data_IF_269990800115
#
_entry.id   IF_269990800115
#
_cell.length_a   1.000
_cell.length_b   1.000
_cell.length_c   1.000
_cell.angle_alpha   90.00
_cell.angle_beta   90.00
_cell.angle_gamma   90.00
#
_symmetry.space_group_name_H-M   'P 1'
#
loop_
_entity.id
_entity.type
_entity.pdbx_description
1 polymer ?
#
# COMPACT_ATOMS: atom_id res chain seq x y z
N UNK A 1 -65.77 -22.33 -28.37
CA UNK A 1 -64.60 -22.63 -26.92
C UNK A 1 -63.53 -21.63 -27.41
N UNK A 2 -63.38 -20.51 -26.09
CA UNK A 2 -61.68 -19.78 -26.31
C UNK A 2 -60.66 -20.71 -25.59
N UNK A 3 -59.72 -21.03 -25.88
CA UNK A 3 -58.78 -21.30 -25.02
C UNK A 3 -57.78 -20.53 -24.84
N UNK A 4 -57.50 -20.25 -23.56
CA UNK A 4 -56.44 -19.35 -22.97
C UNK A 4 -55.25 -19.68 -22.57
N UNK A 5 -54.44 -19.98 -23.00
CA UNK A 5 -53.27 -19.89 -22.95
C UNK A 5 -52.32 -19.07 -21.81
N UNK A 6 -52.13 -19.45 -20.54
CA UNK A 6 -51.87 -18.97 -19.40
C UNK A 6 -49.99 -19.30 -19.60
N UNK A 7 -49.27 -17.84 -19.96
CA UNK A 7 -47.65 -18.19 -20.04
C UNK A 7 -47.29 -17.68 -18.90
N UNK A 8 -46.68 -18.42 -17.67
CA UNK A 8 -46.01 -18.63 -16.81
C UNK A 8 -44.30 -17.93 -16.57
N UNK A 9 -44.65 -16.84 -16.30
CA UNK A 9 -42.92 -16.00 -16.40
C UNK A 9 -42.48 -16.89 -15.28
N UNK A 10 -41.09 -17.25 -15.36
CA UNK A 10 -40.17 -17.64 -14.74
C UNK A 10 -39.05 -16.51 -14.39
N UNK A 11 -39.28 -15.89 -13.09
CA UNK A 11 -38.49 -14.79 -12.60
C UNK A 11 -37.48 -15.80 -12.06
N UNK A 12 -36.38 -15.40 -12.65
CA UNK A 12 -35.03 -16.11 -12.15
C UNK A 12 -34.65 -15.13 -11.14
N UNK A 13 -34.73 -15.31 -9.72
CA UNK A 13 -33.82 -14.69 -8.93
C UNK A 13 -32.32 -15.02 -8.55
N UNK A 14 -31.53 -14.00 -9.15
CA UNK A 14 -30.52 -14.35 -8.96
C UNK A 14 -29.48 -13.64 -7.88
N UNK A 15 -29.63 -14.55 -7.01
CA UNK A 15 -28.90 -14.82 -5.70
C UNK A 15 -27.52 -13.99 -5.70
N UNK A 16 -27.07 -12.88 -5.72
CA UNK A 16 -25.61 -12.10 -5.78
C UNK A 16 -25.33 -12.66 -3.94
N UNK A 17 -24.82 -13.78 -4.23
CA UNK A 17 -23.65 -14.37 -2.98
C UNK A 17 -22.81 -13.27 -2.95
N UNK A 18 -22.98 -12.11 -2.09
CA UNK A 18 -21.75 -10.94 -1.58
C UNK A 18 -20.24 -12.02 -0.72
N UNK A 19 -19.82 -12.50 -1.78
CA UNK A 19 -18.46 -13.06 -0.78
C UNK A 19 -17.68 -11.94 -0.07
N UNK A 20 -18.27 -11.96 1.40
CA UNK A 20 -17.58 -11.29 2.45
C UNK A 20 -16.19 -11.64 2.43
N UNK A 21 -15.37 -10.53 2.11
CA UNK A 21 -13.87 -11.19 2.46
C UNK A 21 -13.55 -11.13 3.58
N UNK A 22 -13.20 -12.41 3.92
CA UNK A 22 -12.55 -12.74 5.14
C UNK A 22 -12.12 -12.02 5.96
N UNK A 23 -10.71 -11.29 5.44
CA UNK A 23 -10.24 -10.17 5.90
C UNK A 23 -10.99 -8.74 6.15
N UNK A 24 -11.37 -8.34 5.81
CA UNK A 24 -11.97 -7.03 6.17
C UNK A 24 -13.47 -7.21 7.02
N UNK A 25 -14.18 -8.71 7.50
CA UNK A 25 -14.63 -8.86 8.94
C UNK A 25 -13.62 -9.40 9.93
N UNK A 26 -12.53 -9.86 9.90
CA UNK A 26 -11.93 -10.43 10.80
C UNK A 26 -10.64 -8.95 11.48
N UNK A 27 -10.61 -8.06 10.44
CA UNK A 27 -9.63 -6.87 10.73
C UNK A 27 -10.56 -5.79 10.69
N UNK A 28 -11.98 -5.35 10.65
CA UNK A 28 -12.93 -4.81 10.86
C UNK A 28 -12.75 -3.48 9.73
N UNK A 29 -12.12 -3.70 8.47
CA UNK A 29 -12.08 -3.04 7.07
C UNK A 29 -13.86 -2.84 6.77
N UNK A 30 -13.95 -1.50 6.20
CA UNK A 30 -15.32 -1.00 5.93
C UNK A 30 -15.46 -0.12 4.95
N UNK A 31 -16.48 -0.91 4.05
CA UNK A 31 -16.46 -0.55 2.65
C UNK A 31 -16.31 0.76 2.36
N UNK A 32 -15.91 1.37 1.27
CA UNK A 32 -15.64 2.37 0.30
C UNK A 32 -14.40 3.21 -0.44
N UNK A 33 -14.43 3.95 -0.76
CA UNK A 33 -13.70 4.42 -1.68
C UNK A 33 -12.12 5.00 -1.06
N UNK A 34 -10.95 4.78 -0.81
CA UNK A 34 -9.99 4.67 -0.22
C UNK A 34 -9.43 6.18 -1.30
N UNK A 35 -9.36 7.17 -0.48
CA UNK A 35 -8.97 8.46 -0.68
C UNK A 35 -7.41 8.79 -1.52
N UNK A 36 -6.73 7.65 -1.32
CA UNK A 36 -5.35 7.92 -2.10
C UNK A 36 -5.06 9.13 -3.19
N UNK A 37 -4.01 9.99 -2.50
CA UNK A 37 -3.74 11.04 -3.23
C UNK A 37 -2.44 10.36 -4.16
N UNK A 38 -1.28 9.04 -3.59
CA UNK A 38 -0.26 8.66 -3.72
C UNK A 38 -0.68 7.51 -3.66
N UNK A 39 0.09 6.73 -4.56
CA UNK A 39 0.67 4.84 -4.04
C UNK A 39 2.00 4.84 -4.21
N UNK A 40 2.71 4.70 -3.03
CA UNK A 40 4.14 4.95 -2.80
C UNK A 40 4.19 3.46 -2.14
N UNK A 41 5.07 3.47 -1.23
CA UNK A 41 5.62 2.27 -0.59
C UNK A 41 4.48 0.96 -0.34
N UNK A 42 4.56 -0.43 -0.79
CA UNK A 42 3.68 -1.63 -0.40
C UNK A 42 4.02 -2.47 0.43
N UNK A 43 3.15 -3.20 1.40
CA UNK A 43 3.21 -4.27 1.99
C UNK A 43 2.45 -5.25 2.13
N UNK A 44 2.39 -6.41 2.32
CA UNK A 44 1.57 -7.40 2.76
C UNK A 44 1.19 -7.58 4.54
N UNK A 45 0.30 -7.48 4.97
CA UNK A 45 -0.04 -7.22 5.99
C UNK A 45 -0.91 -9.02 6.02
N UNK A 46 -1.89 -8.78 7.51
CA UNK A 46 -1.87 -10.73 7.94
C UNK A 46 -3.53 -10.69 6.73
N UNK A 47 -3.67 -12.34 6.43
CA UNK A 47 -4.85 -12.49 5.63
C UNK A 47 -4.77 -12.25 4.34
N UNK A 48 -3.67 -11.48 3.60
CA UNK A 48 -3.90 -10.70 2.41
C UNK A 48 -4.17 -9.55 2.33
N UNK A 49 -4.06 -8.71 3.37
CA UNK A 49 -4.42 -7.18 3.37
C UNK A 49 -2.83 -6.65 2.78
N UNK A 50 -3.41 -5.61 2.19
CA UNK A 50 -2.60 -4.60 0.87
C UNK A 50 -2.24 -3.60 2.20
N UNK A 51 -1.24 -3.23 2.24
CA UNK A 51 -0.64 -1.94 2.74
C UNK A 51 -0.02 -0.88 1.78
N UNK A 52 -0.76 0.36 2.19
CA UNK A 52 -0.29 1.11 0.79
C UNK A 52 -0.16 2.53 1.42
N UNK A 53 1.37 2.91 1.37
CA UNK A 53 1.75 4.19 1.91
C UNK A 53 1.19 5.46 0.89
N UNK A 54 0.55 6.86 1.06
CA UNK A 54 0.29 7.60 0.94
C UNK A 54 0.97 9.01 1.19
N UNK A 55 2.44 9.39 0.96
CA UNK A 55 3.05 10.39 1.08
C UNK A 55 2.52 11.54 1.03
N UNK A 56 1.84 11.83 -0.26
CA UNK A 56 0.69 12.95 -0.41
C UNK A 56 0.00 13.40 0.15
N UNK A 57 -1.06 11.86 1.04
CA UNK A 57 -2.14 12.38 1.52
C UNK A 57 -1.46 12.46 3.27
N UNK A 58 -0.56 11.64 3.86
CA UNK A 58 0.36 11.25 4.50
C UNK A 58 -0.84 10.64 5.74
N UNK A 59 -0.98 9.29 4.84
CA UNK A 59 -1.58 8.67 5.75
C UNK A 59 -1.22 7.09 5.30
N UNK A 60 -0.90 5.90 5.81
CA UNK A 60 -0.97 4.56 5.06
C UNK A 60 -2.66 3.50 5.84
N UNK A 61 -3.00 3.26 4.11
CA UNK A 61 -4.16 2.75 3.77
C UNK A 61 -3.94 1.15 4.14
N UNK A 62 -4.44 0.22 4.80
CA UNK A 62 -5.37 -1.36 4.52
C UNK A 62 -6.20 -1.35 3.78
N UNK A 63 -6.18 -2.38 2.56
CA UNK A 63 -7.13 -2.60 1.55
C UNK A 63 -7.01 -3.66 1.61
N UNK A 64 -8.65 -4.38 1.59
CA UNK A 64 -8.58 -5.79 1.07
C UNK A 64 -8.84 -5.56 -0.07
N UNK A 65 -7.74 -6.76 -0.83
CA UNK A 65 -7.59 -6.70 -1.96
C UNK A 65 -8.62 -7.88 -2.62
N UNK A 66 -9.44 -8.57 -1.89
CA UNK A 66 -9.93 -9.96 -1.98
C UNK A 66 -9.12 -11.30 -2.47
N UNK A 67 -7.95 -10.64 -2.38
CA UNK A 67 -7.02 -12.07 -2.87
C UNK A 67 -6.34 -12.76 -1.70
N UNK A 68 -7.54 -13.72 -1.18
CA UNK A 68 -7.17 -14.63 0.03
C UNK A 68 -7.00 -15.92 -0.16
N UNK A 69 -6.90 -16.26 -1.46
CA UNK A 69 -6.96 -17.54 -2.24
C UNK A 69 -5.17 -17.93 -1.85
N UNK A 70 -5.03 -18.87 -1.20
CA UNK A 70 -3.59 -19.94 -1.04
C UNK A 70 -3.03 -20.29 -2.45
N UNK A 71 -2.07 -19.96 -2.88
CA UNK A 71 -1.93 -20.83 -3.72
C UNK A 71 -0.91 -22.04 -3.08
N UNK A 72 -0.64 -23.17 -3.95
CA UNK A 72 0.06 -24.35 -3.35
C UNK A 72 1.95 -23.82 -4.20
N UNK A 73 2.01 -23.42 -5.39
CA UNK A 73 2.87 -23.02 -6.34
C UNK A 73 3.45 -21.67 -5.88
N UNK A 74 4.22 -20.85 -5.54
CA UNK A 74 4.74 -19.66 -6.02
C UNK A 74 6.26 -19.70 -6.59
N UNK A 75 6.02 -18.80 -7.65
CA UNK A 75 7.18 -19.21 -8.87
C UNK A 75 7.59 -18.21 -9.35
N UNK A 76 8.69 -17.98 -9.71
CA UNK A 76 9.51 -16.42 -10.48
C UNK A 76 8.28 -16.96 -11.72
N UNK A 77 8.73 -15.25 -11.90
CA UNK A 77 7.42 -14.29 -13.24
C UNK A 77 8.54 -13.64 -13.82
N UNK A 78 8.67 -14.39 -15.27
CA UNK A 78 8.90 -13.14 -16.24
C UNK A 78 8.32 -12.59 -17.28
N UNK A 79 8.40 -11.09 -16.69
CA UNK A 79 7.29 -10.10 -17.80
C UNK A 79 8.05 -9.31 -18.71
N UNK A 80 7.59 -9.90 -20.30
CA UNK A 80 8.48 -9.01 -20.64
C UNK A 80 7.79 -7.51 -21.46
N UNK A 81 8.74 -6.61 -21.56
CA UNK A 81 8.03 -5.27 -21.70
C UNK A 81 6.65 -4.61 -20.71
N UNK A 82 7.39 -4.86 -19.43
CA UNK A 82 6.41 -4.55 -18.20
C UNK A 82 5.55 -2.93 -18.80
N UNK A 83 6.58 -1.93 -19.59
CA UNK A 83 6.26 -0.60 -19.52
C UNK A 83 5.08 -0.94 -20.19
N UNK A 84 5.68 -1.52 -21.85
CA UNK A 84 4.36 -1.15 -22.77
C UNK A 84 3.39 -1.98 -21.98
N UNK A 85 3.51 -3.21 -21.64
CA UNK A 85 2.23 -3.92 -20.65
C UNK A 85 1.19 -2.92 -19.94
N UNK A 86 2.08 -2.03 -18.92
CA UNK A 86 1.23 -0.93 -17.78
C UNK A 86 0.81 -0.17 -18.99
N UNK A 87 1.11 0.58 -19.93
CA UNK A 87 0.77 1.70 -20.91
C UNK A 87 -0.68 0.88 -21.69
N UNK A 88 -0.77 -0.03 -21.74
CA UNK A 88 -1.97 -0.82 -22.24
C UNK A 88 -3.03 -1.21 -21.47
N UNK A 89 -2.79 -1.08 -19.99
CA UNK A 89 -3.97 -1.58 -18.99
C UNK A 89 -5.23 -0.13 -19.57
N UNK A 90 -6.07 -0.76 -19.61
CA UNK A 90 -7.32 0.48 -19.51
C UNK A 90 -7.86 0.75 -18.39
N UNK A 91 -7.93 2.28 -18.88
CA UNK A 91 -7.56 2.87 -17.05
C UNK A 91 -6.50 3.58 -16.80
N UNK A 92 -5.33 3.21 -17.31
CA UNK A 92 -3.99 4.17 -16.91
C UNK A 92 -3.47 5.48 -17.67
N UNK A 93 -2.76 5.99 -17.66
CA UNK A 93 -2.71 7.26 -18.75
C UNK A 93 -1.60 7.03 -18.46
N UNK A 94 -0.77 7.17 -19.84
CA UNK A 94 0.57 7.53 -20.02
C UNK A 94 0.94 8.62 -19.90
N UNK A 95 2.39 9.14 -19.31
CA UNK A 95 3.27 8.03 -18.58
C UNK A 95 2.78 7.12 -17.19
N UNK A 96 3.60 6.27 -17.30
CA UNK A 96 3.39 5.36 -15.69
C UNK A 96 4.74 5.41 -15.49
N UNK A 97 4.76 5.42 -13.99
CA UNK A 97 6.12 5.22 -13.12
C UNK A 97 5.71 4.18 -12.08
N UNK A 98 6.54 3.12 -12.04
CA UNK A 98 5.94 2.20 -11.51
C UNK A 98 7.05 2.68 -9.84
N UNK A 99 6.38 3.01 -8.48
CA UNK A 99 6.97 3.35 -7.66
C UNK A 99 7.25 2.04 -6.66
N UNK A 100 6.47 1.27 -6.72
CA UNK A 100 7.14 -0.03 -5.74
C UNK A 100 6.22 -1.41 -6.42
N UNK A 101 6.56 -2.63 -5.60
CA UNK A 101 6.27 -3.74 -6.28
C UNK A 101 6.27 -4.52 -4.94
N UNK A 102 4.85 -4.91 -4.37
CA UNK A 102 4.97 -6.25 -3.51
C UNK A 102 4.26 -7.63 -3.99
N UNK A 103 4.62 -8.49 -2.99
CA UNK A 103 4.48 -10.41 -3.60
C UNK A 103 3.20 -10.27 -2.66
N UNK A 104 1.99 -10.48 -2.71
CA UNK A 104 1.44 -11.54 -1.79
C UNK A 104 1.62 -12.84 -1.18
N UNK A 105 2.02 -12.85 -0.53
CA UNK A 105 2.33 -14.05 0.21
C UNK A 105 1.39 -15.14 0.49
N UNK A 106 0.23 -14.90 0.29
CA UNK A 106 -1.10 -15.96 -0.31
C UNK A 106 -1.21 -16.86 -0.97
N UNK A 107 -1.42 -15.83 -2.19
CA UNK A 107 -2.11 -16.59 -3.42
C UNK A 107 -0.24 -16.70 -4.51
N UNK A 108 0.55 -15.84 -4.11
CA UNK A 108 1.64 -15.28 -4.91
C UNK A 108 1.96 -14.54 -6.12
N UNK A 109 0.43 -13.52 -5.96
CA UNK A 109 0.49 -13.00 -6.81
C UNK A 109 1.12 -11.44 -6.59
N UNK A 110 1.75 -10.41 -8.06
CA UNK A 110 2.34 -9.43 -7.55
C UNK A 110 1.37 -7.79 -7.74
N UNK A 111 1.47 -7.13 -7.03
CA UNK A 111 0.79 -5.77 -6.68
C UNK A 111 1.51 -4.80 -7.33
N UNK A 112 1.80 -3.25 -8.12
CA UNK A 112 2.36 -2.69 -8.07
C UNK A 112 1.50 -1.46 -7.68
N UNK A 113 2.55 -0.49 -7.27
CA UNK A 113 1.98 0.99 -6.98
C UNK A 113 2.22 2.00 -7.98
N UNK A 114 1.95 2.68 -8.70
CA UNK A 114 1.67 3.23 -9.68
C UNK A 114 1.68 4.85 -9.63
N UNK A 115 2.46 5.10 -10.44
CA UNK A 115 1.81 7.23 -10.88
C UNK A 115 1.60 6.95 -12.42
N UNK A 116 0.54 7.62 -12.69
CA UNK A 116 -0.33 8.01 -13.90
C UNK A 116 -0.58 8.61 -14.61
N UNK A 117 -0.16 9.21 -15.51
CA UNK A 117 0.35 10.42 -16.32
C UNK A 117 0.68 11.84 -15.91
N UNK A 118 0.61 12.72 -16.38
CA UNK A 118 1.12 13.98 -15.99
C UNK A 118 1.01 14.59 -14.38
N UNK A 119 -0.20 14.35 -14.40
CA UNK A 119 -1.08 14.27 -12.88
C UNK A 119 -0.39 13.72 -11.63
N UNK A 120 0.54 12.47 -12.03
CA UNK A 120 1.01 11.17 -11.18
C UNK A 120 -0.82 10.92 -10.75
N UNK A 121 -1.30 10.63 -10.81
CA UNK A 121 -2.69 10.01 -10.51
C UNK A 121 -2.19 8.65 -10.12
N UNK A 122 -2.69 8.09 -8.48
CA UNK A 122 -2.33 7.15 -7.90
C UNK A 122 -2.92 6.03 -8.78
N UNK A 123 -2.20 4.80 -8.95
CA UNK A 123 -2.50 3.74 -9.20
C UNK A 123 -2.35 2.74 -8.76
N UNK A 124 -2.94 1.31 -8.37
CA UNK A 124 -2.99 0.08 -8.16
C UNK A 124 -3.14 -1.11 -9.12
N UNK A 125 -2.35 -2.03 -9.83
CA UNK A 125 -2.03 -3.01 -10.67
C UNK A 125 -1.99 -4.76 -9.52
N UNK A 126 -2.54 -5.39 -10.52
CA UNK A 126 -2.20 -6.89 -9.58
C UNK A 126 -1.60 -7.46 -11.32
N UNK A 127 -0.65 -8.72 -10.82
CA UNK A 127 -0.11 -9.01 -11.89
C UNK A 127 -0.38 -10.85 -11.17
N UNK A 128 -1.24 -11.65 -12.15
CA UNK A 128 -1.14 -12.90 -11.26
C UNK A 128 -0.47 -13.81 -12.03
N UNK A 129 -0.56 -14.87 -11.27
CA UNK A 129 -0.21 -16.37 -11.59
C UNK A 129 0.21 -16.62 -13.26
N UNK A 130 -0.74 -16.33 -13.97
CA UNK A 130 -0.42 -16.04 -15.49
C UNK A 130 0.51 -15.28 -16.46
N UNK A 131 0.74 -13.65 -15.23
CA UNK A 131 1.45 -12.82 -15.53
C UNK A 131 0.09 -11.98 -17.05
N UNK A 132 -1.15 -12.13 -16.23
CA UNK A 132 -2.39 -11.41 -16.77
C UNK A 132 -2.10 -10.07 -15.58
N UNK A 133 -2.10 -8.68 -16.10
CA UNK A 133 -2.19 -7.42 -15.72
C UNK A 133 -3.53 -6.55 -15.58
N UNK A 134 -4.13 -6.23 -14.21
CA UNK A 134 -5.16 -5.82 -14.38
C UNK A 134 -5.12 -4.53 -13.54
N UNK A 135 -5.97 -3.53 -13.19
CA UNK A 135 -6.02 -2.23 -12.33
C UNK A 135 -7.32 -2.98 -11.29
N UNK A 136 -6.67 -2.70 -9.78
CA UNK A 136 -7.42 -2.94 -8.93
C UNK A 136 -8.45 -1.78 -8.45
N UNK A 137 -9.11 -1.75 -8.42
CA UNK A 137 -10.60 -1.42 -8.38
C UNK A 137 -10.63 -0.85 -7.03
N UNK A 138 -10.93 0.42 -6.61
CA UNK A 138 -10.59 1.27 -5.81
C UNK A 138 -12.17 2.07 -5.51
N UNK A 139 -12.73 1.86 -6.03
CA UNK A 139 -13.99 2.63 -6.45
C UNK A 139 -15.19 2.23 -5.30
N UNK A 140 -15.06 0.87 -4.77
CA UNK A 140 -15.52 0.03 -3.16
C UNK A 140 -14.91 -0.91 -2.98
N UNK A 141 -14.34 -0.80 -2.29
CA UNK A 141 -12.99 -1.80 -1.15
C UNK A 141 -13.63 -1.65 -0.15
N UNK A 142 -13.57 -2.86 0.93
CA UNK A 142 -13.20 -2.62 2.28
C UNK A 142 -11.69 -2.18 2.58
N UNK A 143 -11.38 -1.04 3.66
CA UNK A 143 -10.32 -0.68 3.96
C UNK A 143 -10.23 -0.24 4.96
N UNK A 144 -9.03 0.14 5.96
CA UNK A 144 -8.42 1.44 6.66
C UNK A 144 -7.54 2.16 6.57
N UNK A 145 -7.74 3.73 7.32
CA UNK A 145 -6.58 4.69 6.97
C UNK A 145 -6.36 4.94 8.21
N UNK A 146 -4.80 5.33 8.35
CA UNK A 146 -4.40 5.55 9.44
C UNK A 146 -3.56 7.34 8.99
N UNK A 147 -3.78 8.09 9.64
CA UNK A 147 -3.08 9.61 9.35
C UNK A 147 -2.38 9.48 9.88
N UNK A 148 -0.27 10.15 9.42
CA UNK A 148 0.36 9.94 9.82
C UNK A 148 0.91 11.80 10.14
N UNK A 149 0.88 12.02 11.35
CA UNK A 149 0.90 13.22 12.20
C UNK A 149 1.90 14.21 11.84
N UNK A 150 2.23 15.33 11.59
CA UNK A 150 2.93 16.18 11.97
C UNK A 150 4.05 16.09 9.82
N UNK A 151 3.12 16.10 9.35
CA UNK A 151 3.84 15.67 7.85
C UNK A 151 4.76 17.16 7.26
N UNK A 152 5.40 16.83 6.62
CA UNK A 152 6.18 18.56 6.12
C UNK A 152 5.25 18.94 4.78
N UNK A 153 5.52 20.22 4.78
CA UNK A 153 4.61 20.89 3.77
C UNK A 153 4.91 20.82 2.68
N UNK A 154 3.48 20.37 1.70
CA UNK A 154 3.40 19.90 0.40
C UNK A 154 4.15 20.93 -0.61
N UNK A 155 5.07 21.30 -0.28
CA UNK A 155 5.57 22.16 -1.31
C UNK A 155 7.16 22.09 -1.60
N UNK A 156 7.38 22.46 -2.75
CA UNK A 156 9.16 22.17 -3.49
C UNK A 156 9.85 23.54 -2.28
N UNK A 157 11.26 22.95 -1.48
CA UNK A 157 11.43 23.65 -0.72
C UNK A 157 13.01 23.68 -0.87
N UNK A 158 14.18 24.66 -0.98
CA UNK A 158 15.34 24.35 -1.24
C UNK A 158 15.81 25.39 -2.58
N UNK A 159 16.42 25.13 -3.20
CA UNK A 159 16.64 26.03 -4.49
C UNK A 159 18.45 25.05 -5.40
N UNK A 160 18.15 25.28 -6.48
CA UNK A 160 18.74 24.43 -7.29
C UNK A 160 18.61 22.80 -7.72
N UNK A 161 19.40 22.25 -8.04
CA UNK A 161 19.43 20.99 -8.12
C UNK A 161 18.96 20.31 -6.90
N UNK A 162 18.81 20.50 -5.88
CA UNK A 162 18.76 20.08 -4.60
C UNK A 162 17.24 19.91 -3.93
N UNK A 163 16.55 21.10 -4.94
CA UNK A 163 15.43 21.44 -4.41
C UNK A 163 14.68 20.41 -4.76
N UNK A 164 13.75 19.84 -3.40
CA UNK A 164 12.52 18.63 -3.32
C UNK A 164 11.47 19.20 -2.47
N UNK A 165 10.32 18.43 -2.58
CA UNK A 165 9.50 18.77 -2.17
C UNK A 165 9.28 17.14 -0.69
N UNK A 166 9.36 17.47 0.02
CA UNK A 166 10.14 16.37 1.74
C UNK A 166 8.02 15.82 1.67
N UNK A 167 7.23 16.87 1.55
CA UNK A 167 6.30 15.89 1.55
C UNK A 167 5.89 13.80 0.53
N UNK A 168 7.15 13.99 -0.13
CA UNK A 168 7.60 12.90 -1.11
C UNK A 168 8.42 11.91 -0.50
N UNK A 169 8.73 12.54 1.01
CA UNK A 169 9.57 11.74 1.66
C UNK A 169 8.62 11.03 3.55
N UNK A 170 7.38 11.47 2.89
CA UNK A 170 6.62 11.32 4.07
C UNK A 170 5.67 9.85 4.83
N UNK A 171 6.27 8.98 3.57
CA UNK A 171 6.46 7.92 3.78
C UNK A 171 7.37 7.37 2.66
N UNK A 172 8.50 6.73 3.06
CA UNK A 172 9.87 5.96 2.45
C UNK A 172 10.13 4.38 2.68
N UNK A 173 9.29 4.14 3.43
CA UNK A 173 9.21 2.61 3.38
C UNK A 173 8.26 1.98 4.28
N UNK A 174 7.69 1.03 4.01
CA UNK A 174 6.89 0.27 5.03
C UNK A 174 7.00 -1.32 5.36
N UNK A 175 6.76 -1.70 6.21
CA UNK A 175 6.56 -2.76 6.36
C UNK A 175 5.72 -3.36 7.32
N UNK A 176 5.39 -4.87 7.35
CA UNK A 176 4.34 -5.85 8.54
C UNK A 176 4.93 -6.40 9.56
N UNK A 177 5.30 -6.33 10.84
CA UNK A 177 5.55 -6.91 11.36
C UNK A 177 4.89 -6.92 12.99
N UNK A 178 4.69 -8.17 13.54
CA UNK A 178 4.56 -8.29 14.61
C UNK A 178 3.54 -7.60 15.57
N UNK A 179 2.07 -7.53 14.50
CA UNK A 179 0.99 -6.75 14.73
C UNK A 179 0.43 -5.19 14.22
N UNK A 180 1.99 -4.82 14.20
CA UNK A 180 1.96 -3.48 14.09
C UNK A 180 2.46 -2.98 11.91
N UNK A 181 1.90 -1.87 11.32
CA UNK A 181 2.85 -1.75 10.41
C UNK A 181 3.65 -0.68 10.79
N UNK A 182 4.90 -1.03 10.04
CA UNK A 182 6.29 -0.07 10.72
C UNK A 182 5.84 0.79 9.43
N UNK A 183 6.57 2.22 9.68
CA UNK A 183 6.48 3.28 8.69
C UNK A 183 7.73 4.20 8.72
N UNK A 184 8.98 4.38 7.94
CA UNK A 184 10.06 5.12 7.98
C UNK A 184 9.52 6.44 7.25
N UNK A 185 10.13 7.31 7.55
CA UNK A 185 9.10 8.76 6.67
C UNK A 185 10.28 9.95 7.34
N UNK A 186 9.44 11.40 6.40
CA UNK A 186 10.34 12.57 7.45
C UNK A 186 8.99 13.07 7.94
N UNK A 187 8.92 13.55 8.87
CA UNK A 187 8.19 14.74 9.72
C UNK A 187 8.75 16.35 9.43
N UNK A 188 7.73 17.15 9.22
CA UNK A 188 8.38 18.71 9.94
C UNK A 188 9.26 18.83 11.23
N UNK A 189 9.88 19.55 11.23
CA UNK A 189 10.87 20.28 11.82
C UNK A 189 12.90 19.60 11.78
N UNK A 190 13.13 19.97 13.26
CA UNK A 190 15.01 19.69 13.21
C UNK A 190 15.40 18.38 12.81
N UNK A 191 14.53 17.29 13.81
CA UNK A 191 14.89 15.65 13.57
C UNK A 191 13.95 15.14 12.86
N UNK A 192 13.96 14.93 11.31
CA UNK A 192 12.31 14.92 10.69
C UNK A 192 12.48 13.50 10.40
N UNK A 193 14.20 12.82 10.46
CA UNK A 193 13.87 11.44 9.74
C UNK A 193 13.59 10.05 11.24
N UNK A 194 12.34 9.23 10.59
CA UNK A 194 11.63 8.95 12.14
C UNK A 194 11.39 7.45 11.38
N UNK A 195 11.40 6.47 12.11
CA UNK A 195 10.36 4.98 11.76
C UNK A 195 9.14 5.04 13.29
N UNK A 196 7.93 4.80 12.42
CA UNK A 196 6.54 5.05 13.28
C UNK A 196 6.25 3.69 13.40
N UNK A 197 5.76 3.00 14.45
CA UNK A 197 4.99 1.57 14.90
C UNK A 197 3.63 2.10 15.07
N UNK A 198 2.80 1.77 14.10
CA UNK A 198 0.99 1.92 13.69
C UNK A 198 0.19 0.33 14.51
N UNK A 199 -0.11 0.56 15.35
CA UNK A 199 -1.17 -0.48 15.30
C UNK A 199 -2.12 -0.88 14.20
N UNK A 200 -1.48 -2.53 14.06
CA UNK A 200 -3.15 -3.07 13.21
C UNK A 200 -4.24 -4.10 13.90
N UNK A 201 -5.32 -3.90 13.89
CA UNK A 201 -6.20 -2.71 12.91
C UNK A 201 -5.53 -1.22 13.83
N UNK A 202 -5.91 -0.35 12.03
CA UNK A 202 -5.92 0.72 13.18
C UNK A 202 -6.86 1.68 13.87
N UNK A 203 -6.41 2.21 14.75
CA UNK A 203 -7.21 3.08 16.23
C UNK A 203 -6.83 4.41 15.78
N UNK A 204 -8.06 5.10 16.25
CA UNK A 204 -8.40 6.65 16.33
C UNK A 204 -6.88 7.38 16.73
N UNK A 205 -6.37 7.21 17.91
CA UNK A 205 -5.06 7.25 18.74
C UNK A 205 -3.48 6.40 18.54
N UNK A 206 -3.80 5.49 16.68
CA UNK A 206 -2.56 5.34 16.88
C UNK A 206 -1.36 6.45 16.73
N UNK A 207 -0.70 6.54 17.49
CA UNK A 207 0.50 7.69 17.74
C UNK A 207 1.59 6.73 17.69
N UNK A 208 1.99 6.85 16.33
CA UNK A 208 3.07 5.81 15.61
C UNK A 208 4.27 6.35 16.83
N UNK A 209 5.34 5.11 17.32
CA UNK A 209 5.96 5.11 18.59
C UNK A 209 7.17 5.51 17.68
N UNK A 210 8.27 6.61 17.99
CA UNK A 210 9.05 6.92 17.32
C UNK A 210 10.41 5.85 17.31
N UNK A 211 10.79 5.20 16.66
CA UNK A 211 12.17 4.08 17.39
C UNK A 211 13.42 5.16 17.24
N UNK A 212 14.02 5.05 17.64
CA UNK A 212 15.64 5.90 18.17
C UNK A 212 16.38 5.40 17.35
N UNK A 213 17.30 6.63 15.96
CA UNK A 213 17.97 6.08 15.36
C UNK A 213 19.85 5.85 15.86
N UNK A 214 20.30 4.95 15.97
CA UNK A 214 21.66 4.85 16.60
C UNK A 214 22.27 4.75 15.67
N UNK A 215 23.41 5.95 15.50
CA UNK A 215 24.24 5.73 14.50
C UNK A 215 26.21 5.03 14.45
N UNK A 216 25.91 4.43 14.40
CA UNK A 216 27.53 3.38 15.19
C UNK A 216 28.94 4.26 14.69
N UNK A 217 28.51 4.77 13.72
CA UNK A 217 29.76 5.26 12.80
C UNK A 217 30.53 6.33 13.75
N UNK A 218 30.03 7.37 14.15
CA UNK A 218 30.92 8.62 14.41
C UNK A 218 30.54 9.11 15.78
N UNK A 219 29.39 8.64 16.35
CA UNK A 219 29.42 9.21 17.91
C UNK A 219 28.60 9.72 18.03
N UNK A 220 27.65 10.60 16.96
CA UNK A 220 27.16 11.88 16.83
C UNK A 220 25.37 11.30 16.38
N UNK A 221 25.01 12.08 17.02
CA UNK A 221 23.44 11.95 16.33
C UNK A 221 22.77 12.55 15.07
N UNK A 222 22.76 11.78 14.19
CA UNK A 222 22.40 12.24 12.60
C UNK A 222 21.12 12.22 11.77
N UNK A 223 20.18 12.90 12.50
CA UNK A 223 18.34 12.85 12.63
C UNK A 223 17.96 13.67 11.30
N UNK A 224 19.12 13.68 10.25
CA UNK A 224 18.57 14.14 9.02
C UNK A 224 18.79 13.52 7.51
N UNK A 225 19.53 12.13 8.12
CA UNK A 225 19.56 11.50 6.90
C UNK A 225 18.52 10.45 7.03
N UNK A 226 17.59 10.85 5.95
CA UNK A 226 16.15 9.88 5.82
C UNK A 226 16.42 8.48 5.80
N UNK A 227 15.71 7.14 6.37
CA UNK A 227 15.56 6.14 6.06
C UNK A 227 14.93 5.86 4.80
N UNK A 228 15.39 5.30 4.03
CA UNK A 228 15.03 5.10 2.86
C UNK A 228 14.70 3.84 2.70
N UNK A 229 15.32 2.82 3.58
CA UNK A 229 14.09 1.04 3.43
C UNK A 229 15.03 0.96 4.65
N UNK A 230 13.99 -0.12 5.57
CA UNK A 230 14.52 -1.21 6.03
C UNK A 230 14.16 -2.49 6.46
N UNK A 231 14.69 -3.19 7.32
CA UNK A 231 14.09 -4.77 7.22
C UNK A 231 13.94 -4.86 8.65
N UNK A 232 12.49 -5.50 8.91
CA UNK A 232 12.27 -5.83 10.63
C UNK A 232 12.85 -7.24 11.08
N UNK A 233 13.64 -7.16 12.01
CA UNK A 233 14.59 -8.69 12.11
C UNK A 233 14.18 -9.02 13.90
N UNK A 234 14.47 -10.17 14.24
CA UNK A 234 14.84 -10.52 15.63
C UNK A 234 16.06 -10.41 15.76
N UNK A 235 17.36 -10.04 16.97
CA UNK A 235 17.88 -10.23 17.12
C UNK A 235 18.23 -10.81 18.70
N UNK A 236 18.38 -12.02 18.65
CA UNK A 236 18.55 -12.43 20.37
C UNK A 236 17.54 -12.57 21.14
N UNK A 237 16.19 -12.95 20.42
CA UNK A 237 14.56 -12.22 20.65
C UNK A 237 14.26 -11.26 20.93
N UNK A 238 14.71 -10.23 20.44
CA UNK A 238 14.51 -8.73 20.79
C UNK A 238 13.83 -7.89 19.46
N UNK A 239 12.90 -7.28 19.42
CA UNK A 239 12.68 -7.00 17.50
C UNK A 239 13.28 -5.71 17.35
N UNK A 240 14.32 -5.85 16.59
CA UNK A 240 14.98 -4.48 16.01
C UNK A 240 14.85 -4.30 14.72
N UNK A 241 15.16 -3.10 14.37
CA UNK A 241 14.95 -2.33 12.77
C UNK A 241 16.50 -2.34 12.07
N UNK A 242 16.87 -3.05 11.12
CA UNK A 242 18.04 -2.87 10.39
C UNK A 242 17.39 -1.64 9.26
N UNK A 243 18.07 -0.20 8.95
CA UNK A 243 17.44 0.95 8.33
C UNK A 243 18.64 1.36 7.64
N UNK A 244 18.78 1.35 6.20
CA UNK A 244 19.42 2.02 5.24
C UNK A 244 19.07 3.61 5.26
N UNK A 245 20.58 4.38 5.27
CA UNK A 245 20.49 5.98 5.23
C UNK A 245 20.76 6.61 3.96
N UNK A 246 20.60 7.92 3.70
CA UNK A 246 21.17 8.52 2.55
C UNK A 246 21.05 9.51 2.57
#
# INVERSE_FOLDING_TARGET
MRAKIAVCGVIAVFIATGSSSHAAHKWGLKEGAPDLKSAGQLAFGPDGVLFVGDAKGAAVFAIDTGDAAASAKIAPRNIEDLGAKLAAVSGLTSPVVVNDLAVNPLSGNLYLSLAAGDAKAPALVKIDAAGAISLVSLAKVPYLKATLPNPPEDKLQGEGPRARNRRDETVTDIAYASGKVLVSGVTAGEAPSQIREIAFPFSDNAVGTSVEIYHGAHGRLEDNATVRTFIAMNIDGVPSVLAGFT
#
